data_IF_669896518369
#
_entry.id   IF_669896518369
#
_cell.length_a   1.000
_cell.length_b   1.000
_cell.length_c   1.000
_cell.angle_alpha   90.00
_cell.angle_beta   90.00
_cell.angle_gamma   90.00
#
_symmetry.space_group_name_H-M   'P 1'
#
loop_
_entity.id
_entity.type
_entity.pdbx_description
1 polymer ?
#
# COMPACT_ATOMS: atom_id res chain seq x y z
N UNK A 1 5.14 29.09 30.56
CA UNK A 1 4.14 28.37 29.76
C UNK A 1 2.48 28.83 29.57
N UNK A 2 2.24 28.69 28.53
CA UNK A 2 0.54 28.70 28.09
C UNK A 2 -0.20 27.62 28.59
N UNK A 3 -1.48 28.18 29.28
CA UNK A 3 -2.32 26.66 30.33
C UNK A 3 -3.08 26.66 29.23
N UNK A 4 -3.59 25.90 28.63
CA UNK A 4 -4.25 25.31 27.50
C UNK A 4 -6.08 25.48 28.02
N UNK A 5 -6.71 24.78 29.53
CA UNK A 5 -7.59 25.21 29.44
C UNK A 5 -8.13 26.38 29.80
N UNK A 6 -7.51 27.57 30.50
CA UNK A 6 -7.48 28.91 31.10
C UNK A 6 -7.30 29.63 29.88
N UNK A 7 -6.71 29.40 28.71
CA UNK A 7 -6.56 30.34 27.05
C UNK A 7 -8.23 29.60 26.35
N UNK A 8 -8.50 28.52 26.65
CA UNK A 8 -9.19 28.42 25.13
C UNK A 8 -8.74 27.62 24.17
N UNK A 9 -7.40 27.50 24.21
CA UNK A 9 -6.84 26.88 22.95
C UNK A 9 -6.31 25.73 22.95
N UNK A 10 -6.71 24.95 22.07
CA UNK A 10 -5.94 23.70 21.49
C UNK A 10 -4.66 23.67 21.05
N UNK A 11 -3.73 22.57 21.46
CA UNK A 11 -2.41 22.71 21.24
C UNK A 11 -2.09 21.18 19.93
N UNK A 12 -1.48 21.82 19.15
CA UNK A 12 -0.95 20.34 17.85
C UNK A 12 0.82 20.39 18.33
N UNK A 13 0.65 19.66 18.98
CA UNK A 13 2.34 19.08 19.20
C UNK A 13 2.92 18.53 18.60
N UNK A 14 3.95 18.57 17.91
CA UNK A 14 4.97 18.13 16.67
C UNK A 14 6.33 17.71 17.20
N UNK A 15 6.34 16.51 17.29
CA UNK A 15 7.83 15.71 18.19
C UNK A 15 8.60 15.16 17.18
N UNK A 16 8.63 14.90 16.32
CA UNK A 16 9.68 14.21 15.41
C UNK A 16 9.58 14.96 13.86
N UNK A 17 10.73 14.99 12.87
CA UNK A 17 10.87 14.91 11.77
C UNK A 17 9.38 14.98 10.51
N UNK A 18 9.53 14.43 10.37
CA UNK A 18 7.65 13.56 9.64
C UNK A 18 6.38 14.25 10.07
N UNK A 19 6.06 14.75 11.65
CA UNK A 19 5.12 14.83 12.24
C UNK A 19 5.18 17.03 11.90
N UNK A 20 6.33 17.16 12.06
CA UNK A 20 6.70 18.52 11.91
C UNK A 20 6.39 18.83 10.10
N UNK A 21 7.15 18.76 9.41
CA UNK A 21 7.22 18.58 7.89
C UNK A 21 5.52 18.14 7.23
N UNK A 22 4.62 17.03 7.99
CA UNK A 22 3.71 16.98 7.57
C UNK A 22 2.36 18.30 8.22
N UNK A 23 2.95 18.87 9.35
CA UNK A 23 2.37 19.65 9.91
C UNK A 23 2.43 20.96 9.59
N UNK A 24 3.67 21.65 8.95
CA UNK A 24 4.19 22.34 7.81
C UNK A 24 2.61 22.31 6.90
N UNK A 25 2.70 21.45 5.64
CA UNK A 25 1.74 20.88 4.77
C UNK A 25 0.15 21.32 5.21
N UNK A 26 -0.25 20.68 6.52
CA UNK A 26 -1.58 20.60 6.24
C UNK A 26 -2.23 21.31 7.58
N UNK A 27 -2.05 21.55 8.47
CA UNK A 27 -2.35 22.85 9.44
C UNK A 27 -2.10 24.20 8.89
N UNK A 28 -3.67 24.58 9.33
CA UNK A 28 -3.86 26.06 9.19
C UNK A 28 -2.73 26.90 9.46
N UNK A 29 -2.35 27.93 8.70
CA UNK A 29 -1.73 29.51 9.08
C UNK A 29 -2.71 29.48 10.93
N UNK A 30 -1.80 29.73 11.68
CA UNK A 30 -2.16 30.03 12.85
C UNK A 30 -1.06 30.42 13.80
N UNK A 31 -1.43 30.69 15.25
CA UNK A 31 -0.61 31.37 16.29
C UNK A 31 0.24 29.43 16.19
N UNK A 32 1.71 29.70 16.63
CA UNK A 32 2.48 29.19 16.33
C UNK A 32 3.98 29.48 17.54
N UNK A 33 4.10 28.52 18.42
CA UNK A 33 5.73 28.52 18.44
C UNK A 33 6.45 27.31 17.91
N UNK A 34 7.63 27.61 18.51
CA UNK A 34 8.88 26.80 17.69
C UNK A 34 10.06 26.11 18.66
N UNK A 35 10.82 25.25 18.45
CA UNK A 35 12.13 25.04 19.31
C UNK A 35 13.38 25.62 18.05
N UNK A 36 14.39 26.30 18.80
CA UNK A 36 15.92 26.84 18.25
C UNK A 36 16.80 25.46 18.56
N UNK A 37 17.32 24.92 17.76
CA UNK A 37 18.60 23.97 17.80
C UNK A 37 20.27 24.58 18.36
N UNK A 38 20.82 23.75 18.57
CA UNK A 38 21.99 24.87 18.68
C UNK A 38 22.67 24.96 17.50
N UNK A 39 22.10 24.38 16.48
CA UNK A 39 22.64 24.66 15.36
C UNK A 39 22.30 25.93 14.35
N UNK A 40 21.48 26.38 15.12
CA UNK A 40 20.35 27.76 14.47
C UNK A 40 19.37 27.26 13.92
N UNK A 41 18.53 26.18 13.29
CA UNK A 41 17.35 25.49 12.99
C UNK A 41 16.52 25.79 13.76
N UNK A 42 15.06 26.55 13.59
CA UNK A 42 14.21 26.72 14.14
C UNK A 42 12.90 25.92 13.31
N UNK A 43 12.33 24.94 14.04
CA UNK A 43 11.78 24.29 13.82
C UNK A 43 10.03 24.52 14.39
N UNK A 44 9.43 24.53 13.73
CA UNK A 44 7.99 24.53 14.19
C UNK A 44 7.19 23.56 15.02
N UNK A 45 7.13 23.70 16.02
CA UNK A 45 6.79 22.32 16.94
C UNK A 45 5.29 22.31 17.43
N UNK A 46 4.37 23.57 17.46
CA UNK A 46 2.82 24.26 18.18
C UNK A 46 2.24 25.10 17.27
N UNK A 47 1.30 24.51 17.32
CA UNK A 47 0.12 25.20 16.72
C UNK A 47 -1.18 25.30 17.09
N UNK A 48 -1.33 26.14 17.76
CA UNK A 48 -1.97 26.49 18.75
C UNK A 48 -3.82 27.20 17.69
N UNK A 49 -4.92 26.52 18.14
CA UNK A 49 -6.46 26.93 17.35
C UNK A 49 -7.10 26.78 18.88
N UNK A 50 -8.07 27.69 18.43
CA UNK A 50 -9.53 28.06 19.00
C UNK A 50 -10.46 26.65 18.52
N UNK A 51 -10.61 26.30 19.51
CA UNK A 51 -11.68 24.90 19.28
C UNK A 51 -12.83 25.11 19.83
N UNK A 52 -13.99 24.85 19.30
CA UNK A 52 -15.20 24.37 19.71
C UNK A 52 -15.38 23.46 19.83
N UNK A 53 -14.91 21.94 19.73
CA UNK A 53 -15.39 21.09 19.65
C UNK A 53 -15.05 20.31 21.38
N UNK A 54 -16.26 20.06 21.63
CA UNK A 54 -16.62 19.06 23.40
C UNK A 54 -15.06 18.31 23.83
N UNK A 55 -14.14 18.53 23.22
CA UNK A 55 -13.27 17.20 23.14
C UNK A 55 -12.29 17.61 24.57
N UNK A 56 -12.71 16.96 26.25
CA UNK A 56 -11.70 17.17 27.07
C UNK A 56 -10.77 16.43 27.55
N UNK A 57 -10.20 15.39 26.51
CA UNK A 57 -9.22 14.80 26.60
C UNK A 57 -7.97 15.05 25.21
N UNK A 58 -6.91 14.73 25.74
CA UNK A 58 -5.56 14.56 24.97
C UNK A 58 -5.99 13.42 24.09
N UNK A 59 -5.59 13.62 22.82
CA UNK A 59 -5.28 12.64 21.57
C UNK A 59 -4.47 12.25 21.24
N UNK A 60 -4.03 11.00 21.11
CA UNK A 60 -2.40 10.47 20.44
C UNK A 60 -2.41 9.20 20.30
N UNK A 61 -1.74 9.39 19.21
CA UNK A 61 -1.30 7.85 18.79
C UNK A 61 0.35 7.45 19.35
N UNK A 62 1.35 7.99 19.35
CA UNK A 62 1.87 7.83 19.84
C UNK A 62 2.74 9.63 19.91
N UNK A 63 3.39 9.15 21.72
CA UNK A 63 3.50 10.48 22.45
C UNK A 63 4.78 11.14 21.57
N UNK A 64 5.75 10.63 20.92
CA UNK A 64 6.90 10.79 20.48
C UNK A 64 6.90 11.32 18.62
N UNK A 65 5.39 10.96 18.27
CA UNK A 65 5.63 11.82 16.90
C UNK A 65 4.31 12.69 16.84
N UNK A 66 3.21 13.10 17.61
CA UNK A 66 2.44 14.08 17.98
C UNK A 66 1.53 14.16 18.96
N UNK A 67 1.18 14.94 19.70
CA UNK A 67 0.16 14.88 20.60
C UNK A 67 -1.20 15.96 20.12
N UNK A 68 -1.81 15.72 19.86
CA UNK A 68 -3.30 16.73 19.99
C UNK A 68 -3.72 17.27 21.98
N UNK A 69 -3.03 18.20 22.45
CA UNK A 69 -3.81 18.35 23.80
C UNK A 69 -4.31 19.47 23.84
N UNK A 70 -5.33 19.15 24.83
CA UNK A 70 -6.38 19.79 25.01
C UNK A 70 -6.46 20.60 26.76
N UNK A 71 -5.99 19.93 27.42
CA UNK A 71 -5.32 20.32 28.73
C UNK A 71 -4.24 20.02 29.17
N UNK A 72 -3.55 20.81 30.62
CA UNK A 72 -2.33 21.09 31.16
C UNK A 72 -1.90 22.23 30.62
N UNK A 73 -0.60 22.02 30.54
CA UNK A 73 0.70 23.53 30.06
C UNK A 73 1.81 22.94 29.00
N UNK A 74 1.39 23.95 28.10
CA UNK A 74 2.56 24.04 27.15
C UNK A 74 3.45 24.82 27.20
N UNK A 75 4.67 24.40 26.79
CA UNK A 75 6.07 25.60 27.33
C UNK A 75 6.48 26.91 25.77
N UNK A 76 6.12 27.24 25.97
CA UNK A 76 5.92 28.62 24.31
C UNK A 76 7.33 29.47 24.48
N UNK A 77 8.13 29.62 25.49
CA UNK A 77 9.47 30.12 25.84
C UNK A 77 10.47 30.09 26.67
N UNK A 78 11.59 30.16 26.38
CA UNK A 78 12.29 29.93 27.39
C UNK A 78 12.96 28.80 26.70
N UNK A 79 14.31 28.00 27.67
CA UNK A 79 15.09 27.19 27.32
C UNK A 79 14.37 25.52 27.83
N UNK A 80 14.68 24.85 27.26
CA UNK A 80 14.33 23.60 27.49
C UNK A 80 15.00 22.55 26.71
N UNK A 81 15.45 21.09 27.22
CA UNK A 81 16.06 20.50 26.98
C UNK A 81 15.15 19.30 26.21
N UNK A 82 16.23 18.58 24.64
CA UNK A 82 15.68 17.82 24.22
C UNK A 82 15.02 16.28 24.57
N UNK A 83 13.96 16.46 24.32
CA UNK A 83 13.93 14.46 25.63
C UNK A 83 14.33 13.64 25.13
N UNK A 84 15.08 13.51 24.16
CA UNK A 84 15.75 12.24 23.41
C UNK A 84 17.48 12.68 23.31
N UNK A 85 17.87 13.64 22.96
CA UNK A 85 19.51 14.40 22.71
C UNK A 85 20.23 14.81 23.74
N UNK A 86 18.93 15.55 25.17
CA UNK A 86 19.45 16.26 26.15
C UNK A 86 20.07 17.35 25.58
N UNK A 87 19.99 18.17 24.42
CA UNK A 87 20.55 19.18 24.21
C UNK A 87 19.58 20.56 24.43
N UNK A 88 20.09 21.56 24.88
CA UNK A 88 19.56 22.71 25.18
C UNK A 88 18.58 23.39 24.45
N UNK A 89 17.23 23.40 23.97
CA UNK A 89 16.75 23.91 23.18
C UNK A 89 15.67 25.13 23.60
N UNK A 90 16.18 26.19 22.62
CA UNK A 90 15.56 27.52 23.25
C UNK A 90 13.72 27.61 22.05
N UNK A 91 12.95 27.96 23.37
CA UNK A 91 11.84 28.17 22.82
C UNK A 91 11.20 29.28 22.24
N UNK A 92 10.76 29.86 21.36
CA UNK A 92 9.97 31.06 21.01
C UNK A 92 8.49 30.91 20.27
N UNK A 93 7.89 32.08 20.11
CA UNK A 93 6.83 32.45 19.26
C UNK A 93 7.48 33.01 17.94
N UNK A 94 6.65 31.95 16.86
CA UNK A 94 7.39 31.86 15.07
C UNK A 94 6.33 32.71 14.79
N UNK A 95 4.54 32.50 14.68
CA UNK A 95 3.76 33.00 13.99
C UNK A 95 3.15 34.13 14.80
N UNK A 96 2.51 35.19 15.47
CA UNK A 96 2.40 35.96 16.23
C UNK A 96 0.76 36.23 15.97
N UNK A 97 0.26 35.33 15.03
CA UNK A 97 -0.64 35.98 14.49
C UNK A 97 -2.13 35.79 15.48
N UNK A 98 -3.58 35.91 15.33
CA UNK A 98 -4.46 35.59 16.39
C UNK A 98 -4.77 33.65 16.14
N UNK A 99 -4.97 33.18 17.23
CA UNK A 99 -5.42 32.00 16.92
C UNK A 99 -6.50 32.02 16.16
N UNK A 100 -6.79 30.94 15.06
CA UNK A 100 -7.46 30.61 13.46
C UNK A 100 -8.60 29.29 14.78
N UNK A 101 -10.03 29.48 14.47
CA UNK A 101 -10.30 28.23 14.33
C UNK A 101 -10.41 27.12 13.24
N UNK A 102 -10.25 26.07 13.38
CA UNK A 102 -10.13 24.98 12.96
C UNK A 102 -11.10 23.90 13.15
N UNK A 103 -12.02 23.42 12.54
CA UNK A 103 -13.25 22.45 12.70
C UNK A 103 -12.82 20.78 12.68
N UNK A 104 -12.11 20.54 11.69
CA UNK A 104 -11.29 19.41 11.20
C UNK A 104 -10.26 19.77 12.00
N UNK A 105 -9.60 19.56 12.78
CA UNK A 105 -8.52 19.76 13.70
C UNK A 105 -8.01 18.54 13.85
N UNK A 106 -8.77 17.64 14.87
CA UNK A 106 -8.93 15.88 15.04
C UNK A 106 -7.99 15.33 14.04
N UNK A 107 -9.28 15.63 12.72
CA UNK A 107 -9.14 14.60 11.26
C UNK A 107 -7.94 15.44 10.85
N UNK A 108 -7.10 16.20 10.80
CA UNK A 108 -5.95 16.72 10.08
C UNK A 108 -4.91 16.01 11.16
N UNK A 109 -5.32 16.45 12.92
CA UNK A 109 -4.06 15.57 13.59
C UNK A 109 -3.65 14.20 13.39
N UNK A 110 -4.74 13.35 13.11
CA UNK A 110 -4.62 11.89 12.92
C UNK A 110 -4.18 11.36 11.55
N UNK A 111 -4.57 12.31 10.71
CA UNK A 111 -3.65 12.50 8.79
C UNK A 111 -2.03 12.59 9.45
N UNK A 112 -2.05 13.43 10.12
CA UNK A 112 -0.61 13.70 10.35
C UNK A 112 0.20 11.96 10.95
N UNK A 113 -0.75 12.25 12.18
CA UNK A 113 0.12 11.36 13.35
C UNK A 113 0.18 9.69 11.98
N UNK A 114 -0.78 9.57 11.09
CA UNK A 114 -0.71 8.18 10.21
C UNK A 114 0.42 8.13 9.46
N UNK A 115 0.56 9.71 8.94
CA UNK A 115 1.44 9.68 7.83
C UNK A 115 3.19 9.72 8.24
N UNK A 116 3.15 10.18 9.28
CA UNK A 116 4.23 10.28 10.62
C UNK A 116 4.73 8.79 10.15
N UNK A 117 4.12 8.12 10.99
CA UNK A 117 4.40 6.60 11.48
C UNK A 117 4.95 5.90 10.37
N UNK A 118 4.43 6.16 9.38
CA UNK A 118 4.53 4.96 8.08
C UNK A 118 5.33 5.50 6.79
N UNK A 119 6.00 6.92 7.33
CA UNK A 119 6.96 7.84 6.43
C UNK A 119 8.35 6.94 6.48
N UNK A 120 8.94 6.80 7.54
CA UNK A 120 10.39 6.18 7.10
C UNK A 120 10.54 5.30 6.73
N UNK A 121 9.33 4.16 6.83
CA UNK A 121 9.43 2.44 5.89
C UNK A 121 8.95 3.07 4.23
N UNK A 122 9.25 4.10 3.99
CA UNK A 122 8.60 3.96 2.02
C UNK A 122 9.84 4.21 1.72
N UNK A 123 9.89 3.17 0.79
CA UNK A 123 10.75 3.15 -0.45
C UNK A 123 10.61 3.61 -1.68
N UNK A 124 9.17 3.31 -2.08
CA UNK A 124 8.72 3.93 -3.39
C UNK A 124 7.61 4.32 -3.50
N UNK A 125 7.14 5.23 -4.13
CA UNK A 125 5.78 5.43 -4.85
C UNK A 125 5.03 4.75 -5.43
N UNK A 126 5.29 3.80 -6.78
CA UNK A 126 4.93 3.48 -7.63
C UNK A 126 4.07 1.80 -6.46
N UNK A 127 4.33 1.49 -6.33
CA UNK A 127 3.71 0.01 -5.56
C UNK A 127 3.32 0.06 -4.44
N UNK A 128 3.94 1.26 -3.43
CA UNK A 128 3.51 2.22 -2.26
C UNK A 128 1.96 2.73 -2.07
N UNK A 129 2.12 3.65 -3.41
CA UNK A 129 0.80 4.45 -3.57
C UNK A 129 -0.59 3.76 -3.89
N UNK A 130 -0.16 2.34 -4.45
CA UNK A 130 -1.33 1.27 -5.05
C UNK A 130 -1.83 0.81 -4.07
N UNK A 131 -1.02 0.25 -2.64
CA UNK A 131 -1.26 -0.73 -1.95
C UNK A 131 -1.80 0.70 -0.69
N UNK A 132 -1.49 1.71 -0.70
CA UNK A 132 -1.54 2.02 0.37
C UNK A 132 -3.24 3.38 -0.07
N UNK A 133 -3.69 3.43 -1.16
CA UNK A 133 -4.65 3.80 -1.57
C UNK A 133 -5.80 2.89 -1.44
N UNK A 134 -5.70 1.68 -1.70
CA UNK A 134 -6.51 -0.04 -1.44
C UNK A 134 -6.71 0.20 0.16
N UNK A 135 -5.87 0.86 0.56
CA UNK A 135 -5.82 0.29 2.04
C UNK A 135 -6.94 1.56 2.58
N UNK A 136 -6.86 3.18 1.87
CA UNK A 136 -7.34 4.46 2.87
C UNK A 136 -9.17 4.44 1.90
N UNK A 137 -9.27 3.86 0.74
CA UNK A 137 -10.10 3.19 0.23
C UNK A 137 -11.54 2.53 1.14
N UNK A 138 -10.84 1.66 1.92
CA UNK A 138 -11.18 0.20 2.31
C UNK A 138 -11.70 0.88 3.92
N UNK A 139 -10.44 1.59 4.23
CA UNK A 139 -10.66 1.94 6.03
C UNK A 139 -11.30 3.45 6.21
N UNK A 140 -11.22 3.80 5.57
CA UNK A 140 -11.71 5.49 5.20
C UNK A 140 -12.85 5.74 4.65
N UNK A 141 -13.63 7.02 4.80
CA UNK A 141 -14.56 7.44 4.10
C UNK A 141 -14.31 8.72 3.08
N UNK A 142 -12.65 8.81 2.69
CA UNK A 142 -12.20 9.81 2.23
C UNK A 142 -12.68 9.81 0.50
N UNK A 143 -13.25 10.67 -0.02
CA UNK A 143 -13.03 10.77 -1.26
C UNK A 143 -12.48 10.76 -1.98
N UNK A 144 -12.29 10.60 -3.39
CA UNK A 144 -11.09 10.14 -4.78
C UNK A 144 -10.29 11.35 -4.02
N UNK A 145 -10.99 12.30 -4.51
CA UNK A 145 -9.91 14.09 -4.22
C UNK A 145 -9.39 13.76 -2.78
N UNK A 146 -9.61 13.73 -1.57
CA UNK A 146 -9.02 13.60 -0.21
C UNK A 146 -7.98 12.53 -0.88
N UNK A 147 -8.32 11.23 -1.06
CA UNK A 147 -6.85 10.07 -0.99
C UNK A 147 -5.84 10.64 -2.75
N UNK A 148 -6.53 11.44 -3.63
CA UNK A 148 -5.43 11.68 -4.71
C UNK A 148 -4.11 13.25 -3.74
N UNK A 149 -5.24 13.50 -2.62
CA UNK A 149 -4.06 15.05 -2.06
C UNK A 149 -3.48 14.57 -1.06
N UNK A 150 -3.87 13.62 -0.49
CA UNK A 150 -3.19 12.94 0.89
C UNK A 150 -2.05 12.35 -0.21
N UNK A 151 -1.90 11.38 -1.28
CA UNK A 151 -1.02 10.68 -1.64
C UNK A 151 -0.03 11.03 -2.02
N UNK A 152 -0.43 12.56 -3.23
CA UNK A 152 0.63 13.62 -3.47
C UNK A 152 1.21 14.49 -1.94
N UNK A 153 0.70 14.58 -1.24
CA UNK A 153 1.93 15.59 -0.42
C UNK A 153 2.21 14.99 0.15
N UNK A 154 1.79 13.28 0.23
CA UNK A 154 2.82 12.69 1.42
C UNK A 154 3.97 11.78 0.67
N UNK A 155 3.95 11.61 -0.85
CA UNK A 155 5.23 10.83 -1.21
C UNK A 155 5.68 12.27 -2.20
N UNK A 156 5.06 13.53 -2.03
CA UNK A 156 6.20 14.39 -2.31
C UNK A 156 6.98 14.77 -1.43
N UNK A 157 6.35 14.53 0.04
CA UNK A 157 7.30 14.99 1.33
C UNK A 157 8.01 13.71 1.83
N UNK A 158 8.09 12.73 0.98
CA UNK A 158 8.69 11.12 1.18
C UNK A 158 9.63 11.42 0.55
N UNK A 159 9.36 10.91 -0.64
CA UNK A 159 10.40 10.96 -2.04
C UNK A 159 9.99 11.62 -3.19
N UNK A 160 10.58 13.57 -2.93
CA UNK A 160 10.64 14.17 -3.80
C UNK A 160 11.41 14.08 -5.27
N UNK A 161 12.09 13.36 -5.02
CA UNK A 161 13.06 12.98 -6.78
C UNK A 161 12.49 11.39 -6.70
N UNK A 162 11.52 11.18 -6.79
CA UNK A 162 10.59 10.13 -7.43
C UNK A 162 9.84 10.33 -8.47
N UNK A 163 10.02 10.19 -9.82
CA UNK A 163 9.66 10.20 -11.00
C UNK A 163 8.38 9.89 -10.95
N UNK A 164 7.82 8.89 -10.52
CA UNK A 164 6.10 8.60 -10.13
C UNK A 164 5.68 9.08 -9.37
N UNK A 165 5.92 10.35 -8.23
CA UNK A 165 5.11 11.14 -7.72
C UNK A 165 4.62 12.15 -8.54
N UNK A 166 3.41 12.00 -9.24
CA UNK A 166 2.37 12.51 -9.66
C UNK A 166 1.29 12.54 -9.64
N UNK A 167 0.38 13.80 -9.76
CA UNK A 167 -1.31 13.42 -9.57
C UNK A 167 -1.95 12.79 -10.34
N UNK A 168 -1.25 12.88 -11.66
CA UNK A 168 -1.89 12.14 -12.92
C UNK A 168 -1.65 10.15 -12.87
N UNK A 169 -0.48 10.42 -12.26
CA UNK A 169 -0.40 8.77 -12.34
C UNK A 169 -0.94 8.52 -10.84
N UNK A 170 -1.35 8.91 -9.76
CA UNK A 170 -1.83 8.90 -8.60
C UNK A 170 -3.81 8.54 -9.02
N UNK A 171 -4.02 9.69 -9.46
CA UNK A 171 -4.93 9.35 -10.39
C UNK A 171 -5.66 8.25 -11.14
N UNK A 172 -4.19 7.61 -12.00
CA UNK A 172 -4.67 6.07 -12.46
C UNK A 172 -4.44 5.40 -11.27
N UNK A 173 -3.86 5.37 -10.03
CA UNK A 173 -4.09 4.05 -9.10
C UNK A 173 -5.25 4.29 -8.52
N UNK A 174 -5.93 5.40 -8.30
CA UNK A 174 -7.03 5.71 -7.53
C UNK A 174 -8.39 5.16 -8.50
N UNK A 175 -8.33 5.28 -9.92
CA UNK A 175 -9.32 4.87 -10.88
C UNK A 175 -9.00 3.74 -11.25
N UNK A 176 -8.33 2.44 -10.72
CA UNK A 176 -8.02 1.45 -11.15
C UNK A 176 -8.33 0.85 -9.48
N UNK A 177 -8.32 0.75 -8.61
CA UNK A 177 -8.77 0.60 -7.15
C UNK A 177 -10.05 0.74 -7.33
N UNK A 178 -10.72 1.64 -8.03
CA UNK A 178 -11.96 2.01 -8.09
C UNK A 178 -13.13 0.94 -8.60
N UNK A 179 -12.29 0.39 -9.86
CA UNK A 179 -13.00 -0.61 -10.81
C UNK A 179 -12.49 -1.80 -10.21
N UNK A 180 -11.67 -2.49 -9.32
CA UNK A 180 -11.07 -3.69 -8.82
C UNK A 180 -12.02 -3.74 -7.78
N UNK A 181 -12.94 -5.19 -7.57
CA UNK A 181 -14.01 -5.51 -6.37
C UNK A 181 -12.68 -5.61 -5.01
N UNK A 182 -12.18 -6.51 -4.97
CA UNK A 182 -10.81 -7.06 -4.14
C UNK A 182 -9.77 -6.14 -3.82
N UNK A 183 -9.97 -5.37 -3.55
CA UNK A 183 -8.71 -4.37 -3.15
C UNK A 183 -7.73 -5.27 -2.42
N UNK A 184 -6.46 -4.30 -2.59
CA UNK A 184 -5.31 -4.90 -1.37
C UNK A 184 -5.40 -4.65 0.11
N UNK A 185 -5.98 -5.43 1.21
CA UNK A 185 -5.82 -5.38 2.46
C UNK A 185 -4.85 -5.06 3.17
N UNK A 186 -4.96 -4.20 4.24
CA UNK A 186 -4.14 -3.96 5.13
C UNK A 186 -2.29 -4.67 5.51
N UNK A 187 -2.68 -6.13 5.04
CA UNK A 187 -1.72 -6.98 5.07
C UNK A 187 -0.46 -7.06 4.05
N UNK A 188 -1.31 -6.44 3.08
CA UNK A 188 -0.26 -6.30 1.69
C UNK A 188 0.56 -4.98 2.13
N UNK A 189 -0.54 -4.12 2.55
CA UNK A 189 0.68 -2.62 2.37
C UNK A 189 1.48 -2.79 3.77
N UNK A 190 1.11 -3.78 4.94
CA UNK A 190 2.08 -4.09 5.85
C UNK A 190 3.20 -4.82 5.87
N UNK A 191 3.16 -5.79 4.32
CA UNK A 191 4.72 -6.34 4.35
C UNK A 191 4.98 -5.56 3.52
N UNK A 192 4.66 -4.74 2.59
CA UNK A 192 5.53 -3.36 1.74
C UNK A 192 6.29 -2.81 2.58
N UNK A 193 5.67 -2.21 3.39
CA UNK A 193 6.73 -1.34 4.25
C UNK A 193 7.30 -1.90 5.72
N UNK A 194 7.36 -3.18 5.89
CA UNK A 194 7.82 -4.16 6.91
C UNK A 194 7.42 -3.65 8.25
N UNK A 195 5.90 -3.37 8.17
CA UNK A 195 5.29 -3.30 9.28
C UNK A 195 4.22 -4.58 10.02
N UNK A 196 3.97 -4.88 11.12
CA UNK A 196 3.76 -6.15 11.54
C UNK A 196 2.06 -5.51 11.22
N UNK A 197 1.07 -6.34 10.63
CA UNK A 197 -0.17 -6.46 10.08
C UNK A 197 -1.16 -5.51 11.15
N UNK A 198 -0.85 -6.22 12.66
CA UNK A 198 -1.53 -5.87 13.50
C UNK A 198 -0.99 -3.72 14.10
N UNK A 199 0.02 -3.81 13.89
CA UNK A 199 0.36 -2.24 14.06
C UNK A 199 -0.31 -1.41 13.01
N UNK A 200 -0.26 -2.24 11.74
CA UNK A 200 -0.63 -1.34 10.41
C UNK A 200 -2.45 -1.22 10.55
N UNK A 201 -3.34 -2.57 11.39
CA UNK A 201 -4.33 -2.26 11.79
C UNK A 201 -4.80 -1.15 12.32
N UNK A 202 -4.13 -1.30 13.33
CA UNK A 202 -4.40 -0.36 14.50
C UNK A 202 -4.22 1.19 13.94
N UNK A 203 -3.09 1.76 13.06
CA UNK A 203 -2.94 2.80 12.23
C UNK A 203 -3.94 3.22 11.34
N UNK A 204 -4.59 2.49 10.61
CA UNK A 204 -5.84 2.25 9.89
C UNK A 204 -7.05 2.46 10.48
N UNK A 205 -7.49 2.07 11.57
CA UNK A 205 -8.13 2.34 12.62
C UNK A 205 -8.13 3.61 13.28
N UNK A 206 -6.90 4.22 13.30
CA UNK A 206 -6.61 5.60 13.93
C UNK A 206 -7.23 6.57 12.84
N UNK A 207 -6.68 6.21 11.69
CA UNK A 207 -6.96 7.27 10.85
C UNK A 207 -8.70 7.10 9.95
N UNK A 208 -9.31 6.30 10.12
CA UNK A 208 -10.57 5.81 9.89
C UNK A 208 -11.45 5.81 10.96
N UNK A 209 -12.40 6.64 11.07
CA UNK A 209 -13.60 6.10 12.09
C UNK A 209 -14.30 5.51 11.93
N UNK A 210 -14.51 4.37 10.95
CA UNK A 210 -15.12 3.46 10.70
C UNK A 210 -14.80 2.03 10.95
N UNK A 211 -15.46 1.05 11.67
CA UNK A 211 -15.37 -0.15 11.97
C UNK A 211 -15.55 -0.90 10.28
N UNK A 212 -14.55 -1.49 10.18
CA UNK A 212 -14.34 -2.61 8.85
C UNK A 212 -15.93 -2.34 8.56
N UNK A 213 -16.12 -2.00 7.21
CA UNK A 213 -17.68 -1.64 6.92
C UNK A 213 -18.09 -3.49 6.44
N UNK A 214 -19.08 -3.55 7.57
CA UNK A 214 -19.61 -5.22 7.18
C UNK A 214 -19.45 -5.28 5.52
N UNK A 215 -19.50 -5.97 5.47
CA UNK A 215 -19.64 -6.80 3.31
C UNK A 215 -18.63 -7.52 2.74
N UNK A 216 -17.53 -6.99 3.09
CA UNK A 216 -15.90 -7.87 2.94
C UNK A 216 -16.09 -9.10 3.54
N UNK A 217 -16.64 -10.37 2.40
CA UNK A 217 -16.00 -11.47 2.87
C UNK A 217 -14.92 -11.75 2.80
N UNK A 218 -14.43 -11.65 4.04
CA UNK A 218 -13.20 -12.09 4.50
C UNK A 218 -12.40 -13.15 3.42
N UNK A 219 -11.72 -12.60 2.49
CA UNK A 219 -10.63 -13.86 1.48
C UNK A 219 -10.10 -14.66 3.22
N UNK A 220 -10.38 -16.08 2.55
CA UNK A 220 -9.60 -16.92 3.76
C UNK A 220 -8.45 -16.55 3.94
N UNK A 221 -8.45 -15.96 5.39
CA UNK A 221 -6.83 -15.82 6.16
C UNK A 221 -6.12 -17.02 5.65
N UNK A 222 -4.91 -17.15 5.35
CA UNK A 222 -3.92 -17.91 4.65
C UNK A 222 -4.24 -19.04 5.92
N UNK A 223 -5.02 -20.23 5.19
CA UNK A 223 -5.66 -21.14 5.66
C UNK A 223 -5.79 -21.26 7.23
N UNK A 224 -6.69 -21.09 8.20
CA UNK A 224 -6.43 -21.97 8.87
C UNK A 224 -6.84 -23.55 8.63
N UNK A 225 -5.42 -23.64 9.13
CA UNK A 225 -4.77 -25.34 8.93
C UNK A 225 -5.57 -26.08 9.83
N UNK A 226 -6.50 -25.39 10.82
CA UNK A 226 -7.53 -26.16 11.14
C UNK A 226 -9.19 -26.62 10.95
N UNK A 227 -9.48 -25.75 10.07
CA UNK A 227 -10.63 -25.46 9.52
C UNK A 227 -10.03 -26.36 7.58
N UNK A 228 -9.08 -26.43 7.35
CA UNK A 228 -9.10 -26.78 5.90
C UNK A 228 -8.03 -27.98 6.27
N UNK A 229 -7.42 -28.42 7.26
CA UNK A 229 -6.61 -29.73 7.51
C UNK A 229 -7.94 -30.99 7.32
N UNK A 230 -6.72 -31.76 6.01
CA UNK A 230 -7.32 -32.88 5.82
C UNK A 230 -7.50 -34.08 6.56
N UNK A 231 -8.52 -35.11 7.60
CA UNK A 231 -7.85 -35.75 8.47
C UNK A 231 -7.32 -36.96 7.25
N UNK A 232 -6.20 -37.71 8.05
CA UNK A 232 -5.56 -38.67 7.28
C UNK A 232 -6.08 -40.33 6.84
N UNK A 233 -6.69 -40.39 8.04
CA UNK A 233 -7.74 -41.59 8.13
C UNK A 233 -9.07 -41.24 6.52
N UNK A 234 -9.42 -39.96 7.03
CA UNK A 234 -10.80 -39.40 5.69
C UNK A 234 -9.71 -39.33 4.21
N UNK A 235 -9.04 -39.14 4.45
CA UNK A 235 -8.24 -39.51 3.10
C UNK A 235 -7.86 -40.60 2.24
N UNK A 236 -7.54 -41.59 3.18
CA UNK A 236 -7.32 -42.98 3.09
C UNK A 236 -8.33 -43.67 2.37
N UNK A 237 -9.50 -43.04 3.38
CA UNK A 237 -10.71 -44.09 2.48
C UNK A 237 -11.56 -42.95 1.44
N UNK A 238 -11.29 -41.95 0.68
CA UNK A 238 -11.71 -40.90 -0.29
C UNK A 238 -11.45 -41.54 -1.59
N UNK A 239 -12.49 -41.59 -2.99
CA UNK A 239 -12.06 -42.33 -3.74
C UNK A 239 -12.11 -40.89 -4.87
N UNK A 240 -10.58 -40.36 -5.03
CA UNK A 240 -9.60 -39.15 -5.92
C UNK A 240 -9.72 -39.88 -7.39
N UNK A 241 -10.53 -39.16 -8.05
CA UNK A 241 -10.43 -39.15 -9.47
C UNK A 241 -8.76 -39.34 -10.13
N UNK A 242 -8.46 -39.95 -11.15
CA UNK A 242 -7.21 -39.75 -11.71
C UNK A 242 -6.69 -38.28 -12.08
N UNK A 243 -5.69 -37.87 -12.04
CA UNK A 243 -5.59 -36.89 -13.20
C UNK A 243 -5.83 -36.82 -13.95
N UNK A 244 -6.54 -35.69 -14.64
CA UNK A 244 -6.01 -35.58 -15.79
C UNK A 244 -5.17 -34.80 -16.27
N UNK A 245 -4.72 -34.79 -17.83
CA UNK A 245 -3.67 -34.35 -18.39
C UNK A 245 -3.83 -33.47 -19.97
N UNK A 246 -3.42 -32.53 -20.04
CA UNK A 246 -3.41 -31.43 -21.05
C UNK A 246 -2.24 -32.25 -22.08
N UNK A 247 -0.94 -32.83 -21.43
CA UNK A 247 0.36 -33.03 -22.41
C UNK A 247 0.19 -34.53 -21.19
N UNK A 248 0.24 -35.67 -21.37
CA UNK A 248 0.53 -36.70 -20.62
C UNK A 248 2.02 -37.10 -20.72
N UNK A 249 2.85 -37.89 -19.79
CA UNK A 249 2.42 -36.92 -17.99
C UNK A 249 3.07 -36.06 -17.51
N UNK A 250 3.41 -34.69 -18.42
CA UNK A 250 3.88 -33.71 -17.93
C UNK A 250 2.90 -32.39 -17.32
N UNK A 251 2.05 -32.28 -18.11
CA UNK A 251 1.00 -31.39 -17.88
C UNK A 251 -0.27 -31.68 -17.05
N UNK A 252 -0.19 -31.45 -16.38
CA UNK A 252 -1.54 -32.16 -15.34
C UNK A 252 -2.73 -31.38 -15.15
N UNK A 253 -3.77 -30.96 -14.86
CA UNK A 253 -4.86 -30.23 -14.92
C UNK A 253 -4.07 -29.71 -13.85
N UNK A 254 -4.49 -28.20 -13.29
CA UNK A 254 -4.55 -27.05 -12.59
C UNK A 254 -3.40 -25.55 -12.80
N UNK A 255 -2.94 -25.90 -11.27
CA UNK A 255 -1.94 -24.44 -11.71
C UNK A 255 -0.70 -24.84 -12.11
N UNK A 256 0.02 -24.78 -13.28
CA UNK A 256 1.75 -25.30 -13.21
C UNK A 256 2.56 -23.87 -13.47
N UNK A 257 3.49 -23.77 -12.96
CA UNK A 257 4.53 -23.15 -13.21
C UNK A 257 5.97 -23.44 -13.90
N UNK A 258 5.86 -22.64 -15.36
CA UNK A 258 7.32 -22.82 -16.05
C UNK A 258 8.14 -21.61 -15.58
N UNK A 259 9.48 -22.21 -14.58
CA UNK A 259 10.22 -20.76 -14.12
C UNK A 259 11.64 -21.54 -15.06
N UNK A 260 11.94 -20.57 -14.87
CA UNK A 260 13.81 -20.12 -15.74
C UNK A 260 14.45 -18.66 -16.28
N UNK A 261 15.56 -18.95 -16.02
CA UNK A 261 16.80 -17.44 -16.37
C UNK A 261 16.06 -16.59 -17.76
N UNK A 262 16.53 -15.55 -17.32
CA UNK A 262 16.22 -14.51 -18.47
C UNK A 262 16.46 -15.00 -19.96
N UNK A 263 15.92 -15.00 -21.07
CA UNK A 263 16.55 -15.77 -22.23
C UNK A 263 16.07 -17.25 -22.69
N UNK A 264 15.52 -18.06 -21.40
CA UNK A 264 15.55 -19.49 -21.25
C UNK A 264 14.04 -19.85 -21.87
N UNK A 265 13.90 -19.17 -23.29
CA UNK A 265 12.61 -19.77 -24.34
C UNK A 265 11.13 -19.32 -23.57
N UNK A 266 11.17 -19.56 -22.11
CA UNK A 266 9.46 -19.99 -21.92
C UNK A 266 8.59 -19.52 -22.22
N UNK A 267 8.33 -18.51 -23.06
CA UNK A 267 7.33 -17.90 -23.61
C UNK A 267 7.05 -18.59 -25.18
N UNK A 268 7.86 -19.10 -25.83
CA UNK A 268 8.13 -20.02 -26.42
C UNK A 268 7.44 -20.83 -26.61
N UNK A 269 7.93 -21.71 -25.41
CA UNK A 269 7.50 -23.19 -25.00
C UNK A 269 5.87 -23.11 -24.55
N UNK A 270 5.60 -21.90 -23.63
CA UNK A 270 4.27 -21.85 -23.53
C UNK A 270 3.37 -21.24 -24.81
N UNK A 271 3.85 -20.56 -25.91
CA UNK A 271 3.05 -20.63 -26.94
C UNK A 271 2.88 -21.75 -28.09
N UNK A 272 4.05 -22.49 -27.91
CA UNK A 272 4.15 -23.92 -28.69
C UNK A 272 3.10 -24.68 -27.90
N UNK A 273 2.82 -24.55 -26.58
CA UNK A 273 1.78 -25.57 -26.29
C UNK A 273 0.67 -25.37 -26.33
N UNK A 274 0.47 -24.18 -26.36
CA UNK A 274 -1.21 -23.85 -26.50
C UNK A 274 -1.19 -23.81 -27.67
N UNK A 275 -0.37 -23.91 -29.20
CA UNK A 275 -0.61 -24.25 -30.27
C UNK A 275 -0.69 -25.99 -30.39
N UNK A 276 0.28 -26.60 -29.97
CA UNK A 276 -0.06 -28.18 -29.86
C UNK A 276 -1.73 -28.66 -29.00
N UNK A 277 -1.96 -28.06 -28.18
CA UNK A 277 -3.20 -28.53 -27.78
C UNK A 277 -4.07 -28.10 -28.71
N UNK A 278 -4.28 -26.86 -29.19
CA UNK A 278 -5.75 -26.14 -30.49
C UNK A 278 -5.40 -27.22 -31.49
N UNK A 279 -4.50 -28.18 -32.08
CA UNK A 279 -4.20 -28.56 -32.93
C UNK A 279 -4.15 -30.37 -32.88
N UNK A 280 -4.00 -30.72 -31.52
CA UNK A 280 -3.87 -32.22 -31.06
C UNK A 280 -2.08 -32.43 -31.58
N UNK A 281 -1.65 -31.52 -31.92
CA UNK A 281 0.13 -32.24 -31.64
C UNK A 281 0.68 -32.85 -30.86
N UNK A 282 1.53 -33.63 -31.13
CA UNK A 282 2.43 -33.88 -30.00
C UNK A 282 3.27 -32.57 -29.42
N UNK A 283 3.11 -32.42 -28.30
CA UNK A 283 4.45 -31.73 -27.12
C UNK A 283 5.74 -32.28 -27.07
N UNK A 284 6.95 -31.47 -26.88
CA UNK A 284 7.65 -32.39 -26.63
C UNK A 284 7.72 -34.03 -26.57
N UNK A 285 7.56 -34.43 -27.97
CA UNK A 285 7.58 -35.80 -28.28
C UNK A 285 5.98 -37.00 -27.43
N UNK A 286 5.21 -35.73 -26.89
CA UNK A 286 4.47 -36.50 -25.83
C UNK A 286 3.20 -36.01 -26.28
N UNK A 287 2.06 -37.32 -26.16
CA UNK A 287 0.38 -36.74 -26.37
C UNK A 287 -0.01 -35.61 -26.07
N UNK A 288 -0.99 -35.11 -26.70
CA UNK A 288 -1.58 -33.59 -25.72
C UNK A 288 -3.02 -34.23 -25.98
N UNK A 289 -3.79 -33.92 -25.65
CA UNK A 289 -5.44 -33.52 -25.40
C UNK A 289 -6.17 -32.71 -26.19
N UNK A 290 -6.76 -32.77 -27.18
CA UNK A 290 -6.99 -31.34 -27.97
C UNK A 290 -8.42 -30.56 -27.04
N UNK A 291 -7.97 -29.91 -27.28
CA UNK A 291 -9.05 -28.57 -26.91
C UNK A 291 -8.25 -27.24 -27.16
N UNK A 292 -9.12 -26.24 -26.58
CA UNK A 292 -9.14 -25.36 -26.66
C UNK A 292 -8.56 -24.08 -25.69
N UNK A 293 -7.47 -23.47 -26.25
CA UNK A 293 -6.01 -22.92 -25.68
C UNK A 293 -6.25 -21.33 -25.92
N UNK A 294 -5.99 -20.44 -24.75
CA UNK A 294 -6.02 -19.21 -24.67
C UNK A 294 -4.22 -18.19 -23.63
N UNK A 295 -3.76 -18.45 -25.05
CA UNK A 295 -2.72 -17.36 -24.77
C UNK A 295 -2.46 -16.00 -24.55
N UNK A 296 -2.10 -15.81 -23.63
CA UNK A 296 -2.19 -14.01 -22.78
C UNK A 296 -0.75 -13.47 -23.19
N UNK A 297 -0.11 -13.18 -24.09
CA UNK A 297 0.92 -12.58 -24.41
C UNK A 297 1.12 -10.87 -23.52
N UNK A 298 1.20 -10.71 -22.54
CA UNK A 298 0.92 -9.50 -22.35
C UNK A 298 2.41 -8.29 -22.64
N UNK A 299 3.63 -9.29 -22.75
CA UNK A 299 4.65 -8.42 -22.91
C UNK A 299 5.18 -8.04 -24.72
N UNK A 300 3.75 -9.09 -25.36
CA UNK A 300 4.47 -9.57 -26.64
C UNK A 300 3.20 -8.28 -27.95
N UNK A 301 3.55 -7.54 -28.33
CA UNK A 301 2.85 -6.69 -29.81
C UNK A 301 2.34 -8.05 -30.29
N UNK A 302 0.79 -7.91 -30.67
CA UNK A 302 0.49 -8.39 -32.07
C UNK A 302 1.06 -9.18 -33.47
N UNK A 303 1.74 -8.18 -33.75
CA UNK A 303 3.07 -8.74 -34.70
C UNK A 303 3.81 -9.71 -34.46
N UNK A 304 4.42 -9.06 -33.10
CA UNK A 304 5.44 -9.79 -32.47
C UNK A 304 4.96 -11.69 -32.70
N UNK A 305 3.57 -11.54 -32.13
CA UNK A 305 2.86 -12.60 -31.70
C UNK A 305 2.50 -13.64 -32.60
N UNK A 306 2.17 -12.89 -34.02
CA UNK A 306 1.94 -13.10 -35.44
C UNK A 306 3.26 -14.30 -35.87
N UNK A 307 4.04 -13.24 -36.12
CA UNK A 307 5.59 -14.17 -36.67
C UNK A 307 5.39 -15.26 -35.90
N UNK A 308 5.58 -15.23 -34.19
CA UNK A 308 6.05 -16.93 -33.76
C UNK A 308 4.93 -17.34 -33.95
N UNK A 309 4.09 -17.56 -33.75
CA UNK A 309 2.54 -18.60 -34.14
C UNK A 309 2.96 -18.99 -35.78
N UNK A 310 3.38 -18.10 -36.43
CA UNK A 310 3.62 -18.50 -38.03
C UNK A 310 4.68 -19.66 -38.06
N UNK A 311 6.06 -18.87 -37.21
CA UNK A 311 7.06 -19.93 -37.61
C UNK A 311 7.03 -21.03 -36.76
N UNK A 312 6.17 -21.57 -35.64
CA UNK A 312 6.02 -22.77 -35.00
C UNK A 312 5.11 -23.50 -35.89
N UNK A 313 4.07 -22.48 -36.40
CA UNK A 313 3.27 -23.68 -37.52
C UNK A 313 4.50 -24.15 -39.00
N UNK A 314 5.16 -23.59 -39.06
CA UNK A 314 6.03 -23.79 -40.26
C UNK A 314 6.85 -25.20 -39.66
N UNK A 315 7.49 -25.27 -38.37
CA UNK A 315 8.33 -25.96 -38.40
C UNK A 315 7.58 -27.31 -38.40
N UNK A 316 6.44 -27.38 -37.35
CA UNK A 316 5.74 -28.65 -37.24
C UNK A 316 4.74 -29.07 -38.38
N UNK A 317 4.94 -28.37 -39.36
CA UNK A 317 4.37 -28.77 -40.67
C UNK A 317 5.13 -29.52 -41.48
N UNK A 318 6.40 -28.79 -41.38
CA UNK A 318 7.48 -29.62 -42.04
C UNK A 318 7.94 -31.17 -41.42
N UNK A 319 7.55 -31.69 -40.02
CA UNK A 319 7.93 -32.88 -39.11
C UNK A 319 7.11 -33.27 -39.07
N UNK A 320 5.73 -32.88 -39.65
CA UNK A 320 4.35 -33.83 -39.72
C UNK A 320 4.75 -34.54 -41.35
N UNK A 321 5.29 -33.66 -42.12
CA UNK A 321 5.11 -34.24 -43.83
C UNK A 321 6.49 -35.40 -43.45
N UNK A 322 7.38 -34.60 -42.98
CA UNK A 322 8.73 -35.81 -43.22
C UNK A 322 8.48 -36.99 -42.81
N UNK A 323 7.69 -37.24 -41.69
CA UNK A 323 6.97 -38.70 -41.22
C UNK A 323 5.88 -39.72 -41.88
N UNK A 324 5.72 -39.59 -43.37
CA UNK A 324 4.92 -39.97 -44.15
C UNK A 324 5.64 -40.38 -45.20
N UNK A 325 7.13 -40.00 -45.17
CA UNK A 325 7.71 -40.89 -46.17
C UNK A 325 8.84 -41.76 -45.43
N UNK A 326 8.08 -42.60 -44.85
CA UNK A 326 9.64 -44.01 -44.29
C UNK A 326 8.04 -44.88 -44.33
#
# INVERSE_FOLDING_TARGET
GLNLEKSGLKDIDLENEWSIKFGALWLPETLTSGRRRPNGVLEVTHYFYKNHDNEKNDVMLDKHVAEYRVIGQTVVFGTTKDKITKEDLTREWVHTVAPKECHDLEKIFRKISFASAIAPLVVSANTGALKLDSCLKRYTDWSDTERLDFLLDFYTAVLPDDRDTTAKKFQRIINSNNKETKNAGFQSYAEYVGMAPTKMKELLGWIGNTPDKEGYQKTPSRRDFKANGVDMKALMTKDIPPLNYAVKPILPEGLVAIAGRPKAMKSWTALELCYCVENGLKFMGHAVEKGNALYLGLEDSERRLKDRTFKLGRDKYKNAMSGISG
#
